data_IF_180251451956
#
_entry.id   IF_180251451956
#
_cell.length_a   1.000
_cell.length_b   1.000
_cell.length_c   1.000
_cell.angle_alpha   90.00
_cell.angle_beta   90.00
_cell.angle_gamma   90.00
#
_symmetry.space_group_name_H-M   'P 1'
#
loop_
_entity.id
_entity.type
_entity.pdbx_description
1 polymer ?
#
# COMPACT_ATOMS: atom_id res chain seq x y z
N UNK A 1 -0.84 6.69 -11.25
CA UNK A 1 -0.98 5.54 -11.50
C UNK A 1 -2.05 5.05 -10.64
N UNK A 2 -2.48 3.47 -10.73
CA UNK A 2 -3.55 3.13 -10.39
C UNK A 2 -3.08 1.69 -9.08
N UNK A 3 -3.48 2.20 -7.59
CA UNK A 3 -3.02 1.10 -6.53
C UNK A 3 -4.19 -0.31 -6.85
N UNK A 4 -3.55 -1.44 -7.15
CA UNK A 4 -4.21 -3.10 -7.40
C UNK A 4 -3.72 -3.18 -5.95
N UNK A 5 -4.66 -4.21 -5.38
CA UNK A 5 -4.11 -4.77 -4.47
C UNK A 5 -4.52 -6.26 -4.73
N UNK A 6 -4.27 -7.33 -4.74
CA UNK A 6 -4.34 -8.99 -4.89
C UNK A 6 -4.79 -9.77 -3.09
N UNK A 7 -5.81 -9.97 -3.56
CA UNK A 7 -6.19 -10.46 -1.87
C UNK A 7 -5.95 -11.89 -2.17
N UNK A 8 -6.29 -12.77 -0.82
CA UNK A 8 -5.57 -14.66 -0.85
C UNK A 8 -6.56 -15.34 -1.80
N UNK A 9 -7.90 -14.96 -1.98
CA UNK A 9 -8.62 -15.85 -2.77
C UNK A 9 -8.67 -15.11 -4.29
N UNK A 10 -7.67 -14.24 -4.11
CA UNK A 10 -7.28 -13.62 -5.93
C UNK A 10 -8.13 -13.01 -6.32
N UNK A 11 -9.18 -12.15 -5.68
CA UNK A 11 -9.83 -11.02 -5.84
C UNK A 11 -8.97 -9.97 -6.15
N UNK A 12 -9.17 -8.64 -6.72
CA UNK A 12 -8.86 -7.18 -6.82
C UNK A 12 -9.33 -6.54 -5.84
N UNK A 13 -8.52 -5.38 -5.01
CA UNK A 13 -9.44 -4.48 -4.94
C UNK A 13 -8.25 -3.14 -5.40
N UNK A 14 -9.73 -2.38 -5.98
CA UNK A 14 -8.20 -0.87 -7.23
C UNK A 14 -8.55 0.28 -6.36
N UNK A 15 -7.42 0.89 -6.59
CA UNK A 15 -7.50 2.34 -6.12
C UNK A 15 -7.30 3.49 -7.00
N UNK A 16 -8.36 3.77 -7.43
CA UNK A 16 -7.94 4.35 -8.58
C UNK A 16 -8.14 6.14 -8.56
N UNK A 17 -7.54 6.60 -7.83
CA UNK A 17 -7.56 7.95 -7.23
C UNK A 17 -6.02 8.48 -8.01
N UNK A 18 -5.55 9.50 -8.61
CA UNK A 18 -4.41 9.95 -9.19
C UNK A 18 -3.88 10.47 -7.42
N UNK A 19 -2.53 10.03 -7.30
CA UNK A 19 -2.09 10.00 -6.27
C UNK A 19 -2.17 9.24 -5.19
N UNK A 20 -3.23 8.37 -5.36
CA UNK A 20 -3.05 6.83 -4.09
C UNK A 20 -1.43 6.19 -4.21
N UNK A 21 -1.09 5.97 -3.34
CA UNK A 21 0.13 5.18 -2.99
C UNK A 21 -0.02 4.32 -1.84
N UNK A 22 0.97 3.08 -2.09
CA UNK A 22 0.93 2.16 -0.69
C UNK A 22 1.91 2.18 0.54
N UNK A 23 2.27 1.65 1.28
CA UNK A 23 3.00 0.99 2.10
C UNK A 23 3.21 0.26 2.35
N UNK A 24 4.35 -1.12 2.36
CA UNK A 24 4.22 -2.46 2.87
C UNK A 24 5.30 -1.77 4.49
N UNK A 25 4.69 -2.74 5.29
CA UNK A 25 5.17 -2.49 6.42
C UNK A 25 6.24 -4.15 6.71
N UNK A 26 7.05 -3.27 7.78
CA UNK A 26 7.83 -4.38 8.31
C UNK A 26 6.97 -5.71 8.78
N UNK A 27 5.69 -5.94 9.50
CA UNK A 27 4.94 -6.43 10.28
C UNK A 27 4.27 -7.23 8.94
N UNK A 28 4.02 -7.17 7.62
CA UNK A 28 3.20 -8.13 6.86
C UNK A 28 2.06 -6.97 6.57
N UNK A 29 1.50 -6.08 7.41
CA UNK A 29 0.63 -5.05 6.34
C UNK A 29 1.01 -4.33 6.06
N UNK A 30 -0.16 -3.89 4.90
CA UNK A 30 -0.34 -3.02 4.08
C UNK A 30 -1.45 -1.69 3.94
N UNK A 31 -0.68 -0.49 3.64
CA UNK A 31 -1.54 0.47 4.03
C UNK A 31 -1.65 1.31 2.32
N UNK A 32 -2.84 1.69 2.30
CA UNK A 32 -2.93 2.36 1.02
C UNK A 32 -3.42 3.63 1.27
N UNK A 33 -2.62 4.64 1.19
CA UNK A 33 -2.65 6.24 1.09
C UNK A 33 -3.62 6.62 0.07
N UNK A 34 -4.99 6.63 0.47
CA UNK A 34 -5.87 7.34 -0.97
C UNK A 34 -5.21 8.40 -0.78
N UNK A 35 -5.11 9.24 -2.04
CA UNK A 35 -5.48 11.13 -2.15
C UNK A 35 -6.44 11.83 -1.65
N UNK A 36 -6.63 12.49 -0.60
CA UNK A 36 -7.89 13.20 -0.20
C UNK A 36 -8.77 12.38 0.81
N UNK A 37 -8.15 11.38 1.32
CA UNK A 37 -8.40 10.52 2.78
C UNK A 37 -7.54 11.24 3.75
N UNK A 38 -8.81 10.79 5.08
CA UNK A 38 -7.84 11.48 5.84
C UNK A 38 -7.35 10.30 6.53
N UNK A 39 -7.83 8.83 6.53
CA UNK A 39 -7.00 7.61 6.85
C UNK A 39 -6.60 6.94 5.75
N UNK A 40 -5.74 6.09 5.74
CA UNK A 40 -5.14 5.06 4.88
C UNK A 40 -6.12 3.76 5.09
N UNK A 41 -6.41 3.20 4.07
CA UNK A 41 -6.92 1.35 4.01
C UNK A 41 -5.74 0.92 4.31
N UNK A 42 -6.20 -0.25 5.31
CA UNK A 42 -5.22 -1.01 5.91
C UNK A 42 -5.57 -2.79 5.87
N UNK A 43 -4.44 -2.93 5.38
CA UNK A 43 -4.53 -4.52 5.20
C UNK A 43 -3.81 -5.48 6.07
N UNK A 44 -4.19 -5.88 7.02
CA UNK A 44 -3.05 -6.55 7.92
C UNK A 44 -2.83 -7.69 7.67
N UNK A 45 -1.67 -8.50 8.03
CA UNK A 45 -0.91 -9.55 7.17
C UNK A 45 -2.00 -11.07 6.75
N UNK A 46 -1.69 -10.97 5.86
CA UNK A 46 -2.72 -12.67 5.25
C UNK A 46 -3.79 -11.72 4.86
N UNK A 47 -4.55 -10.61 4.66
CA UNK A 47 -5.09 -10.01 4.19
C UNK A 47 -5.35 -9.52 2.46
N UNK A 48 -3.74 -9.72 2.37
CA UNK A 48 -3.52 -9.12 0.66
C UNK A 48 -1.95 -10.36 0.34
N UNK A 49 -2.10 -10.33 -0.86
CA UNK A 49 -0.40 -11.67 -1.37
C UNK A 49 0.32 -10.52 -2.49
N UNK A 50 -0.78 -9.85 -3.24
CA UNK A 50 0.49 -8.99 -4.02
C UNK A 50 -0.26 -7.18 -4.14
N UNK A 51 0.72 -6.50 -4.36
CA UNK A 51 -0.17 -5.18 -4.63
C UNK A 51 1.04 -4.57 -5.86
N UNK A 52 0.12 -3.67 -6.43
CA UNK A 52 0.59 -2.85 -7.87
C UNK A 52 0.34 -1.47 -7.68
N UNK A 53 1.75 -0.34 -8.45
CA UNK A 53 1.05 0.90 -7.93
C UNK A 53 2.06 1.65 -8.28
N UNK A 54 1.82 2.64 -7.25
CA UNK A 54 2.83 3.69 -6.80
C UNK A 54 3.35 3.32 -5.12
N UNK A 55 4.31 2.90 -5.18
CA UNK A 55 5.07 2.73 -3.59
C UNK A 55 5.73 4.10 -2.86
N UNK A 56 4.69 4.26 -1.69
CA UNK A 56 5.23 5.25 -1.15
C UNK A 56 6.59 4.59 -0.72
N UNK A 57 7.86 4.90 -1.07
CA UNK A 57 9.02 4.76 -0.12
C UNK A 57 9.10 5.80 0.64
N UNK A 58 9.35 5.82 1.91
CA UNK A 58 9.85 6.33 3.11
C UNK A 58 11.45 6.27 2.77
N UNK A 59 11.88 7.06 2.33
CA UNK A 59 13.18 7.68 1.94
C UNK A 59 13.97 6.96 3.54
N UNK A 60 14.85 6.16 3.44
CA UNK A 60 15.63 5.44 4.95
C UNK A 60 16.83 6.99 4.68
N UNK A 61 16.37 7.92 5.33
CA UNK A 61 17.50 8.79 5.47
C UNK A 61 18.23 8.07 6.19
N UNK A 62 19.25 8.12 5.68
CA UNK A 62 20.80 6.86 6.00
C UNK A 62 20.75 7.31 7.50
N UNK A 63 20.78 6.02 8.00
CA UNK A 63 21.76 6.01 9.84
C UNK A 63 22.91 5.52 9.50
N UNK A 64 23.86 6.77 9.41
CA UNK A 64 25.39 7.08 9.66
C UNK A 64 25.07 7.99 10.22
N UNK A 65 26.06 7.27 11.71
CA UNK A 65 25.95 8.26 13.06
C UNK A 65 26.57 7.25 14.01
#
# INVERSE_FOLDING_TARGET
>A
MTVTVTLPDGRTDQYMRFGDSFVKHHDGSLDVVRGGARQPFSYAMGEWTHVEGDEKRWKKHGFWG
#
